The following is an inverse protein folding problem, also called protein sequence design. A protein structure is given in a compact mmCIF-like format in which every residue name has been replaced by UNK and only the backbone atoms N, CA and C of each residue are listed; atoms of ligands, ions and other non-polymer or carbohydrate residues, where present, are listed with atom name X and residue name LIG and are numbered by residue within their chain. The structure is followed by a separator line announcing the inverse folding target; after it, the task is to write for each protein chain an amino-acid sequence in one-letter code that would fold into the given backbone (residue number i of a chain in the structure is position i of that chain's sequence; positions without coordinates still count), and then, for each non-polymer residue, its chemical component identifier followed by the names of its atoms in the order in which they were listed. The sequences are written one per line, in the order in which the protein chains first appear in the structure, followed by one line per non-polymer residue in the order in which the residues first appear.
data_IF_212639157935
#
_entry.id   IF_212639157935
#
_cell.length_a   1.000
_cell.length_b   1.000
_cell.length_c   1.000
_cell.angle_alpha   90.00
_cell.angle_beta   90.00
_cell.angle_gamma   90.00
#
_symmetry.space_group_name_H-M   'P 1'
#
loop_
_entity.id
_entity.type
_entity.pdbx_description
1 polymer ?
#
# COMPACT_ATOMS: atom_id res chain seq x y z
N UNK A 1 14.50 12.20 -0.63
CA UNK A 1 14.67 11.18 0.40
C UNK A 1 15.62 11.87 1.28
N UNK A 2 15.60 11.93 2.70
CA UNK A 2 16.46 12.49 3.78
C UNK A 2 18.04 12.20 4.13
N UNK A 3 18.87 12.54 3.96
CA UNK A 3 20.15 12.76 4.59
C UNK A 3 20.33 11.24 5.46
N UNK A 4 21.64 10.49 4.93
CA UNK A 4 21.55 9.45 6.19
C UNK A 4 22.04 10.07 6.88
N UNK A 5 21.72 9.48 8.90
CA UNK A 5 21.96 10.14 10.03
C UNK A 5 21.09 10.85 10.46
N UNK A 6 19.43 10.94 10.07
CA UNK A 6 18.48 11.63 10.72
C UNK A 6 18.20 10.78 11.68
N UNK A 7 17.93 11.31 12.79
CA UNK A 7 17.28 10.85 14.14
C UNK A 7 15.51 10.50 13.71
N UNK A 8 15.15 8.76 13.51
CA UNK A 8 13.95 8.86 13.83
C UNK A 8 12.78 8.90 14.41
N UNK A 9 12.00 9.88 14.11
CA UNK A 9 11.26 10.78 14.95
C UNK A 9 9.98 9.27 15.44
N UNK A 10 9.65 9.41 16.16
CA UNK A 10 8.24 8.34 16.79
C UNK A 10 7.03 9.37 16.79
N UNK A 11 6.01 8.49 16.05
CA UNK A 11 4.67 9.18 15.90
C UNK A 11 4.22 9.82 17.27
N UNK A 12 5.05 9.22 18.75
CA UNK A 12 4.50 9.89 20.30
C UNK A 12 5.24 11.20 20.08
N UNK A 13 6.64 11.71 19.64
CA UNK A 13 7.27 13.19 19.42
C UNK A 13 6.55 14.18 18.45
N UNK A 14 5.96 14.04 17.63
CA UNK A 14 5.20 14.86 16.52
C UNK A 14 3.78 14.64 16.10
N UNK A 15 2.58 15.70 16.88
CA UNK A 15 1.73 15.18 17.43
C UNK A 15 0.66 15.35 15.89
N UNK A 16 1.65 16.02 14.80
CA UNK A 16 0.92 16.05 13.46
C UNK A 16 1.12 14.85 12.87
N UNK A 17 2.06 14.02 12.91
CA UNK A 17 2.01 12.62 12.29
C UNK A 17 1.43 11.89 12.77
N UNK A 18 1.08 11.21 14.39
CA UNK A 18 0.14 11.09 14.72
C UNK A 18 -1.33 11.28 14.26
N UNK A 19 -1.92 12.49 14.14
CA UNK A 19 -3.22 13.26 13.03
C UNK A 19 -3.28 12.67 11.53
N UNK A 20 -2.10 12.67 11.07
CA UNK A 20 -2.07 12.45 9.35
C UNK A 20 -2.16 11.13 9.69
N UNK A 21 -1.71 9.87 10.83
CA UNK A 21 -1.61 8.66 10.54
C UNK A 21 -3.13 7.90 10.92
N UNK A 22 -3.70 8.84 12.12
CA UNK A 22 -5.42 8.90 12.00
C UNK A 22 -6.20 8.80 10.95
N UNK A 23 -5.86 10.10 9.93
CA UNK A 23 -6.72 9.99 8.79
C UNK A 23 -6.14 8.93 7.95
N UNK A 24 -5.53 8.77 7.63
CA UNK A 24 -4.76 7.73 7.18
C UNK A 24 -6.03 6.31 7.22
N UNK A 25 -5.80 6.60 8.32
CA UNK A 25 -6.39 5.13 8.74
C UNK A 25 -8.28 4.82 8.49
N UNK A 26 -8.57 5.85 9.20
CA UNK A 26 -10.15 6.37 8.54
C UNK A 26 -10.44 6.43 6.98
N UNK A 27 -9.06 6.56 6.62
CA UNK A 27 -9.50 6.75 4.60
C UNK A 27 -9.21 4.76 4.28
N UNK A 28 -8.09 4.72 4.81
CA UNK A 28 -7.75 3.03 4.72
C UNK A 28 -9.34 2.04 4.78
N UNK A 29 -10.03 2.27 5.92
CA UNK A 29 -10.68 1.42 6.15
C UNK A 29 -12.38 1.42 5.50
N UNK A 30 -12.50 2.84 4.81
CA UNK A 30 -13.62 3.03 3.98
C UNK A 30 -13.01 2.92 2.38
N UNK A 31 -12.04 3.73 2.05
CA UNK A 31 -11.78 4.05 0.66
C UNK A 31 -10.92 3.37 0.32
N UNK A 32 -9.90 2.62 0.85
CA UNK A 32 -8.84 2.11 0.47
C UNK A 32 -7.90 2.24 -0.36
N UNK A 33 -8.24 2.76 -1.40
CA UNK A 33 -7.86 3.10 -2.74
C UNK A 33 -6.59 4.09 -2.69
N UNK A 34 -5.45 3.63 -2.76
CA UNK A 34 -4.58 4.65 -2.82
C UNK A 34 -3.54 4.97 -1.48
N UNK A 35 -4.29 4.48 -0.41
CA UNK A 35 -3.57 4.96 1.02
C UNK A 35 -2.34 4.50 1.42
N UNK A 36 -1.83 3.43 0.86
CA UNK A 36 -0.63 3.37 0.67
C UNK A 36 0.38 4.01 0.27
N UNK A 37 -0.13 4.47 -1.06
CA UNK A 37 0.62 5.81 -1.40
C UNK A 37 1.03 7.18 -0.05
N UNK A 38 -0.53 6.98 0.57
CA UNK A 38 -0.74 8.25 1.59
C UNK A 38 0.26 8.09 2.73
N UNK A 39 0.22 6.69 2.96
CA UNK A 39 0.94 6.26 4.22
C UNK A 39 2.61 5.93 4.01
N UNK A 40 3.17 5.62 2.88
CA UNK A 40 4.16 6.10 2.09
C UNK A 40 4.63 7.79 1.83
N UNK A 41 3.91 8.99 1.51
CA UNK A 41 4.07 10.10 1.83
C UNK A 41 4.13 10.74 3.31
N UNK A 42 3.80 9.61 3.86
CA UNK A 42 3.95 10.11 5.53
C UNK A 42 4.84 9.97 6.14
N UNK A 43 5.19 8.46 5.90
CA UNK A 43 6.84 7.45 6.39
C UNK A 43 7.49 8.39 5.88
N UNK A 44 8.03 8.03 4.31
CA UNK A 44 9.07 8.30 3.69
C UNK A 44 9.85 9.88 3.58
N UNK A 45 8.16 10.54 3.15
CA UNK A 45 8.37 12.31 3.29
C UNK A 45 8.57 13.21 4.86
N UNK A 46 7.70 12.47 5.48
CA UNK A 46 7.63 13.15 7.26
C UNK A 46 8.60 12.38 8.13
N UNK A 47 8.84 11.24 7.87
CA UNK A 47 9.33 10.49 8.81
C UNK A 47 10.98 9.99 8.65
N UNK A 48 11.50 10.37 7.43
CA UNK A 48 12.89 10.25 6.64
C UNK A 48 13.03 8.52 6.69
N UNK A 49 12.17 7.38 6.93
CA UNK A 49 12.10 6.06 6.57
C UNK A 49 12.90 5.98 5.39
N UNK A 50 14.09 5.10 5.43
CA UNK A 50 14.29 4.28 4.24
C UNK A 50 13.23 3.89 3.68
N UNK A 51 12.61 3.80 2.31
CA UNK A 51 11.90 3.25 1.75
C UNK A 51 11.35 2.15 1.54
N UNK A 52 12.46 0.77 2.02
CA UNK A 52 12.04 -0.74 2.30
C UNK A 52 11.39 -0.18 3.95
N UNK A 53 11.85 0.06 4.79
CA UNK A 53 11.39 0.32 6.17
C UNK A 53 9.88 0.59 5.70
N UNK A 54 9.85 2.04 4.86
CA UNK A 54 8.62 2.38 4.60
C UNK A 54 7.62 1.78 4.10
N UNK A 55 7.84 0.85 3.34
CA UNK A 55 7.04 0.14 2.74
C UNK A 55 6.76 -0.94 3.55
N UNK A 56 7.44 -1.37 3.95
CA UNK A 56 7.08 -2.58 5.16
C UNK A 56 5.97 -2.45 6.30
N UNK A 57 6.17 -1.35 6.68
CA UNK A 57 5.77 -0.49 8.00
C UNK A 57 4.28 -0.40 6.92
N UNK A 58 4.44 0.35 6.02
CA UNK A 58 2.85 0.28 4.84
C UNK A 58 2.26 -0.59 4.78
N UNK A 59 2.88 -1.50 4.90
CA UNK A 59 2.11 -3.54 4.66
C UNK A 59 1.52 -3.79 6.00
N UNK A 60 2.12 -3.34 6.52
CA UNK A 60 1.77 -4.04 8.25
C UNK A 60 0.67 -3.07 8.69
N UNK A 61 0.79 -1.71 8.82
CA UNK A 61 -0.58 -0.97 8.76
C UNK A 61 -1.91 -1.44 8.17
N UNK A 62 -1.33 -1.49 6.55
CA UNK A 62 -2.53 -2.23 5.60
C UNK A 62 -2.74 -3.48 6.40
N UNK A 63 -2.34 -4.09 6.65
CA UNK A 63 -2.70 -5.65 6.93
C UNK A 63 -3.92 -5.38 8.45
N UNK A 64 -2.91 -4.23 9.23
CA UNK A 64 -4.13 -4.34 10.69
C UNK A 64 -5.29 -3.74 10.61
N UNK A 65 -5.47 -2.81 9.93
CA UNK A 65 -6.98 -2.36 9.50
C UNK A 65 -7.73 -2.97 8.74
N UNK A 66 -6.88 -3.83 7.85
CA UNK A 66 -7.95 -4.09 6.77
C UNK A 66 -8.15 -5.76 7.65
N UNK A 67 -7.80 -5.97 8.65
CA UNK A 67 -7.97 -7.35 9.39
C UNK A 67 -9.22 -6.56 10.25
N UNK A 68 -9.32 -5.65 11.47
CA UNK A 68 -10.20 -4.96 11.77
C UNK A 68 -11.51 -4.37 10.54
N UNK A 69 -11.16 -3.87 9.60
CA UNK A 69 -12.65 -3.50 8.36
C UNK A 69 -13.25 -5.06 8.12
N UNK A 70 -12.74 -6.33 7.84
CA UNK A 70 -13.25 -7.65 7.54
C UNK A 70 -14.03 -7.96 8.47
N UNK A 71 -13.61 -8.19 10.27
CA UNK A 71 -14.53 -8.19 11.18
C UNK A 71 -15.50 -7.40 11.13
N UNK A 72 -15.32 -6.26 11.07
CA UNK A 72 -16.58 -5.26 10.99
C UNK A 72 -17.34 -6.24 9.82
N UNK A 73 -16.95 -6.29 8.69
CA UNK A 73 -18.11 -6.66 7.48
C UNK A 73 -18.95 -7.92 7.94
N UNK A 74 -17.96 -8.72 8.44
CA UNK A 74 -18.10 -10.06 8.59
C UNK A 74 -19.41 -9.80 10.08
N UNK A 75 -18.87 -9.16 11.31
CA UNK A 75 -20.41 -8.86 12.17
C UNK A 75 -21.60 -8.33 11.16
N UNK A 76 -21.83 -7.72 9.98
CA UNK A 76 -22.75 -6.86 9.63
C UNK A 76 -23.04 -7.83 7.97
N UNK A 77 -22.54 -8.90 8.60
CA UNK A 77 -22.95 -10.01 7.13
C UNK A 77 -22.81 -9.76 5.68
N UNK A 78 -22.18 -8.55 5.43
CA UNK A 78 -21.57 -8.30 4.32
C UNK A 78 -20.32 -8.66 3.70
N UNK A 79 -20.17 -9.72 4.31
CA UNK A 79 -18.94 -10.56 3.86
C UNK A 79 -19.73 -11.30 2.30
N UNK A 80 -19.28 -11.31 1.11
CA UNK A 80 -19.19 -12.60 0.25
C UNK A 80 -18.38 -13.18 0.50
N UNK A 81 -18.18 -14.75 1.13
CA UNK A 81 -17.04 -15.86 1.22
C UNK A 81 -16.18 -16.53 -0.21
N UNK A 82 -17.03 -16.40 -0.81
CA UNK A 82 -16.45 -16.93 -2.51
C UNK A 82 -15.70 -16.43 -3.07
N UNK A 83 -16.41 -15.02 -3.64
CA UNK A 83 -15.55 -13.82 -4.64
C UNK A 83 -14.40 -13.42 -3.59
N UNK A 84 -14.53 -13.67 -2.29
CA UNK A 84 -14.22 -12.59 -1.61
C UNK A 84 -12.45 -13.50 -1.09
N UNK A 85 -12.48 -14.94 -1.53
CA UNK A 85 -11.11 -16.11 -0.92
C UNK A 85 -10.77 -16.31 -2.10
N UNK A 86 -11.63 -16.38 -3.41
CA UNK A 86 -10.94 -15.99 -4.70
C UNK A 86 -9.89 -14.88 -5.13
N UNK A 87 -10.44 -13.86 -4.79
CA UNK A 87 -9.61 -12.73 -4.91
C UNK A 87 -8.76 -12.35 -3.76
N UNK A 88 -9.20 -13.09 -2.90
CA UNK A 88 -7.66 -12.92 -1.76
C UNK A 88 -6.68 -14.08 -2.29
N UNK A 89 -7.12 -15.25 -2.49
CA UNK A 89 -5.98 -16.55 -3.50
C UNK A 89 -5.43 -15.85 -4.40
N UNK A 90 -6.12 -15.10 -5.00
CA UNK A 90 -5.41 -14.67 -6.49
C UNK A 90 -4.58 -13.11 -6.25
N UNK A 91 -5.30 -12.56 -5.67
CA UNK A 91 -3.75 -11.49 -4.90
C UNK A 91 -2.32 -12.52 -4.53
N UNK A 92 -2.87 -13.29 -3.50
CA UNK A 92 -1.83 -13.62 -2.79
C UNK A 92 -0.73 -14.40 -3.86
N UNK A 93 -1.17 -15.44 -4.48
CA UNK A 93 -0.77 -16.11 -5.43
C UNK A 93 0.24 -14.76 -6.73
N UNK A 94 -0.51 -13.97 -7.26
CA UNK A 94 0.06 -12.74 -8.22
C UNK A 94 1.01 -11.94 -7.26
N UNK A 95 0.49 -11.62 -6.19
CA UNK A 95 1.59 -11.05 -5.23
C UNK A 95 3.09 -11.56 -5.23
N UNK A 96 2.81 -12.89 -4.92
CA UNK A 96 4.49 -13.31 -4.74
C UNK A 96 5.13 -14.35 -6.18
N UNK A 97 4.57 -14.72 -7.12
CA UNK A 97 5.01 -14.26 -8.68
C UNK A 97 5.52 -13.15 -8.98
N UNK A 98 4.93 -12.18 -8.51
CA UNK A 98 5.23 -10.89 -9.67
C UNK A 98 6.38 -10.40 -8.77
N UNK A 99 6.81 -10.67 -7.29
CA UNK A 99 7.80 -10.44 -6.78
C UNK A 99 8.94 -11.16 -7.03
N UNK A 100 8.65 -12.48 -7.43
CA UNK A 100 9.96 -13.48 -7.97
C UNK A 100 10.24 -13.03 -9.32
N UNK A 101 9.12 -12.57 -10.04
CA UNK A 101 9.76 -11.90 -11.59
C UNK A 101 10.59 -10.71 -11.32
N UNK A 102 9.78 -9.61 -10.53
CA UNK A 102 10.81 -8.26 -10.57
C UNK A 102 11.81 -8.49 -9.85
N UNK A 103 12.29 -9.49 -8.67
CA UNK A 103 14.13 -9.69 -8.17
C UNK A 103 14.30 -10.27 -9.50
N UNK A 104 14.49 -11.21 -10.18
CA UNK A 104 15.00 -11.70 -11.08
C UNK A 104 15.26 -11.30 -12.76
N UNK A 105 14.36 -9.59 -12.74
CA UNK A 105 14.22 -9.08 -13.94
C UNK A 105 15.02 -7.50 -13.77
N UNK A 106 15.86 -7.40 -15.19
CA UNK A 106 16.80 -6.07 -15.02
C UNK A 106 16.23 -5.12 -14.92
N UNK A 107 16.66 -4.16 -14.68
CA UNK A 107 16.13 -2.83 -14.08
C UNK A 107 15.48 -2.25 -15.50
N UNK A 108 16.37 -1.69 -16.53
CA UNK A 108 15.37 -1.81 -17.87
C UNK A 108 14.30 -2.54 -18.40
N UNK A 109 13.96 -3.49 -18.04
CA UNK A 109 12.97 -4.21 -18.01
C UNK A 109 11.58 -3.88 -17.47
N UNK A 110 11.85 -3.76 -16.38
CA UNK A 110 11.14 -3.00 -15.55
C UNK A 110 10.31 -2.23 -15.58
N UNK A 111 11.45 -1.29 -15.96
CA UNK A 111 10.77 0.28 -16.60
C UNK A 111 10.29 0.37 -17.84
N UNK A 112 10.33 -0.23 -18.89
CA UNK A 112 9.85 -0.53 -20.02
C UNK A 112 8.39 -1.11 -19.46
N UNK A 113 8.42 -2.43 -19.25
CA UNK A 113 7.19 -2.86 -18.41
C UNK A 113 6.08 -2.08 -18.14
N UNK A 114 6.71 -1.13 -17.06
CA UNK A 114 6.01 -0.13 -16.26
C UNK A 114 5.54 1.17 -16.74
N UNK A 115 6.20 1.36 -18.12
CA UNK A 115 5.68 2.22 -18.97
C UNK A 115 4.41 1.88 -19.81
N UNK A 116 4.80 0.45 -20.27
CA UNK A 116 3.68 0.20 -21.09
C UNK A 116 2.02 -0.24 -20.49
N UNK A 117 2.60 -0.36 -18.89
CA UNK A 117 1.48 -0.93 -18.30
C UNK A 117 0.74 0.85 -18.16
N UNK A 118 1.09 1.63 -18.43
CA UNK A 118 1.25 3.44 -17.49
C UNK A 118 0.47 3.59 -19.16
N UNK A 119 0.62 3.19 -19.96
CA UNK A 119 0.53 3.70 -21.24
C UNK A 119 -0.83 2.78 -21.84
N UNK A 120 -0.91 1.94 -21.80
CA UNK A 120 -2.31 1.25 -21.46
C UNK A 120 -3.45 2.01 -20.71
N UNK A 121 -2.71 1.77 -19.26
CA UNK A 121 -3.97 2.65 -18.35
C UNK A 121 -4.48 3.44 -19.13
N UNK A 122 -3.94 4.64 -19.44
CA UNK A 122 -4.14 5.52 -19.86
C UNK A 122 -5.31 5.59 -21.00
N UNK A 123 -4.62 5.08 -22.04
CA UNK A 123 -5.46 4.81 -23.13
C UNK A 123 -6.55 3.78 -23.29
N UNK A 124 -6.85 3.11 -22.20
CA UNK A 124 -7.63 2.45 -21.66
C UNK A 124 -8.29 3.81 -20.63
N UNK A 125 -8.48 4.53 -19.82
CA UNK A 125 -9.24 5.81 -19.46
C UNK A 125 -9.73 6.84 -20.34
N UNK A 126 -9.18 7.01 -21.64
CA UNK A 126 -9.26 7.75 -22.44
C UNK A 126 -10.78 7.05 -23.29
N UNK A 127 -10.88 6.19 -23.19
CA UNK A 127 -11.68 5.40 -24.44
C UNK A 127 -12.96 4.90 -23.74
N UNK A 128 -13.17 5.22 -22.12
CA UNK A 128 -13.75 5.31 -20.89
C UNK A 128 -14.47 6.45 -20.49
#
# INVERSE_FOLDING_TARGET
APPAGTPTQSPEDNPKAWWALFAAGIYGGFVQAGVGFILLAALAGGLRYDLVRANALKMTCALAFTVVALAIFIAFDQVSWVPGLIVAAGTMAGAHLAVKVAVKASQNSIKWFLFAMTLVAVAGGLYL
#
